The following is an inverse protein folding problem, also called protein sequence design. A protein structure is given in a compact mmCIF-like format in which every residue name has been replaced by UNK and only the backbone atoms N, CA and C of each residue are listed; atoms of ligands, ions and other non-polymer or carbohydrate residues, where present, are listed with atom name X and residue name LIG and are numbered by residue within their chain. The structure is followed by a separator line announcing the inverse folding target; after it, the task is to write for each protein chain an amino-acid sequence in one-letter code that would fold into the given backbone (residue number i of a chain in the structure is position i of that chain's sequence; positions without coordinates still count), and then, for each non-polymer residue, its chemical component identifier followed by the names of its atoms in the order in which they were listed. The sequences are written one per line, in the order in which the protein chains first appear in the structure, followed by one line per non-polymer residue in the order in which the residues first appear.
data_IF_806609972442
#
_entry.id   IF_806609972442
#
_cell.length_a   1.000
_cell.length_b   1.000
_cell.length_c   1.000
_cell.angle_alpha   90.00
_cell.angle_beta   90.00
_cell.angle_gamma   90.00
#
_symmetry.space_group_name_H-M   'P 1'
#
loop_
_entity.id
_entity.type
_entity.pdbx_description
1 polymer ?
#
# COMPACT_ATOMS: atom_id res chain seq x y z
N UNK A 1 23.25 16.51 -63.34
CA UNK A 1 22.35 16.16 -62.31
C UNK A 1 22.59 14.95 -61.52
N UNK A 2 22.72 15.42 -60.15
CA UNK A 2 22.69 14.78 -59.37
C UNK A 2 22.11 15.24 -57.99
N UNK A 3 20.77 14.91 -58.29
CA UNK A 3 20.47 15.73 -56.82
C UNK A 3 20.30 14.57 -55.65
N UNK A 4 21.16 14.77 -54.81
CA UNK A 4 20.98 14.33 -53.07
C UNK A 4 19.65 14.21 -52.10
N UNK A 5 19.14 13.43 -52.54
CA UNK A 5 17.73 13.67 -51.57
C UNK A 5 18.17 12.68 -50.26
N UNK A 6 18.31 14.03 -49.35
CA UNK A 6 18.14 13.61 -47.75
C UNK A 6 17.14 13.48 -47.12
N UNK A 7 17.20 11.83 -46.79
CA UNK A 7 15.80 11.48 -45.81
C UNK A 7 16.39 11.89 -44.63
N UNK A 8 15.91 13.13 -44.08
CA UNK A 8 15.62 13.01 -42.53
C UNK A 8 14.56 12.09 -42.09
N UNK A 9 15.62 10.79 -40.76
CA UNK A 9 14.30 9.92 -40.38
C UNK A 9 14.10 10.64 -39.15
N UNK A 10 13.04 11.38 -38.57
CA UNK A 10 12.01 11.48 -37.75
C UNK A 10 11.38 10.87 -36.81
N UNK A 11 12.90 10.00 -35.94
CA UNK A 11 11.73 9.18 -34.91
C UNK A 11 11.56 9.86 -33.84
N UNK A 12 10.32 10.14 -33.73
CA UNK A 12 9.10 10.56 -32.45
C UNK A 12 9.13 9.36 -31.94
N UNK A 13 9.99 9.19 -30.74
CA UNK A 13 9.92 8.75 -29.31
C UNK A 13 9.01 9.48 -28.66
N UNK A 14 7.43 9.02 -28.95
CA UNK A 14 6.39 9.02 -28.20
C UNK A 14 6.53 7.99 -27.03
N UNK A 15 7.35 8.90 -25.96
CA UNK A 15 7.14 8.54 -24.63
C UNK A 15 6.32 8.93 -23.91
N UNK A 16 4.85 8.24 -23.98
CA UNK A 16 3.85 8.46 -23.00
C UNK A 16 4.58 8.16 -21.61
N UNK A 17 4.64 9.33 -21.39
CA UNK A 17 4.98 9.19 -19.66
C UNK A 17 3.82 9.12 -18.65
N UNK A 18 2.79 8.12 -18.98
CA UNK A 18 2.27 7.42 -18.26
C UNK A 18 1.93 8.16 -16.71
N UNK A 19 1.79 9.19 -16.77
CA UNK A 19 1.07 9.66 -15.29
C UNK A 19 0.53 8.56 -14.19
N UNK A 20 1.51 8.03 -13.22
CA UNK A 20 1.19 6.93 -12.73
C UNK A 20 -0.56 7.71 -11.57
N UNK A 21 -1.08 6.61 -10.70
CA UNK A 21 -2.24 6.86 -9.36
C UNK A 21 -1.34 8.27 -9.46
N UNK A 22 -2.58 9.27 -8.94
CA UNK A 22 -1.98 10.49 -8.35
C UNK A 22 -2.02 10.11 -6.78
N UNK A 23 -1.68 9.32 -5.80
CA UNK A 23 -0.88 8.74 -4.73
C UNK A 23 -0.19 10.06 -4.10
N UNK A 24 -0.07 10.53 -2.58
CA UNK A 24 0.54 11.39 -2.15
C UNK A 24 1.22 10.11 -1.30
N UNK A 25 2.33 10.46 -1.38
CA UNK A 25 3.66 10.29 -0.31
C UNK A 25 3.25 10.68 1.12
N UNK A 26 3.36 9.78 2.12
CA UNK A 26 3.32 10.19 3.20
C UNK A 26 4.12 9.44 4.15
N UNK A 27 5.26 10.25 5.11
CA UNK A 27 6.10 9.73 6.41
C UNK A 27 5.73 9.78 7.45
N UNK A 28 4.29 10.27 7.75
CA UNK A 28 4.19 10.06 9.42
C UNK A 28 4.63 11.37 10.33
N UNK A 29 5.52 11.51 9.55
CA UNK A 29 5.91 12.50 10.48
C UNK A 29 5.48 14.28 11.26
N UNK A 30 4.56 14.83 10.49
CA UNK A 30 3.28 15.74 10.44
C UNK A 30 2.62 15.22 11.90
N UNK A 31 2.34 16.88 12.95
CA UNK A 31 1.25 16.47 14.18
C UNK A 31 0.01 16.07 13.74
N UNK A 32 -0.33 15.96 12.19
CA UNK A 32 -1.86 15.13 11.33
C UNK A 32 -1.05 14.23 10.17
N UNK A 33 -2.06 13.55 10.07
CA UNK A 33 -2.03 12.84 8.73
C UNK A 33 -2.35 13.76 7.60
N UNK A 34 -1.41 13.76 6.16
CA UNK A 34 -2.03 14.33 4.91
C UNK A 34 -3.96 14.70 4.28
N UNK A 35 -3.84 15.76 4.24
CA UNK A 35 -5.16 16.20 4.04
C UNK A 35 -6.22 15.21 2.79
N UNK A 36 -5.14 14.47 2.22
CA UNK A 36 -5.46 13.54 0.64
C UNK A 36 -6.30 11.72 1.33
N UNK A 37 -5.75 12.24 3.04
CA UNK A 37 -6.30 10.41 3.50
C UNK A 37 -7.90 10.87 4.01
N UNK A 38 -8.57 9.69 3.86
CA UNK A 38 -10.00 9.40 4.09
C UNK A 38 -9.52 7.96 4.94
N UNK A 39 -10.79 8.19 6.23
CA UNK A 39 -10.75 6.95 6.95
C UNK A 39 -12.15 6.37 6.60
N UNK A 40 -11.92 4.89 6.23
CA UNK A 40 -13.15 4.30 6.54
C UNK A 40 -13.02 3.25 7.89
N UNK A 41 -14.40 3.44 8.70
CA UNK A 41 -14.08 3.30 9.86
C UNK A 41 -12.96 4.04 10.95
N UNK A 42 -12.93 5.50 11.34
CA UNK A 42 -11.82 5.97 11.82
C UNK A 42 -12.07 5.32 13.28
N UNK A 43 -10.36 4.02 13.80
CA UNK A 43 -10.20 4.04 14.90
C UNK A 43 -10.51 5.23 15.98
N UNK A 44 -10.99 4.43 17.06
CA UNK A 44 -11.02 5.20 18.23
C UNK A 44 -9.56 5.56 18.84
N UNK A 45 -8.64 5.29 18.78
CA UNK A 45 -7.35 4.96 19.08
C UNK A 45 -6.56 5.34 18.28
N UNK A 46 -6.17 6.34 17.75
CA UNK A 46 -4.78 6.62 17.02
C UNK A 46 -3.91 7.79 17.18
N UNK A 47 -2.65 7.98 16.48
CA UNK A 47 -2.27 8.85 16.23
C UNK A 47 -0.83 8.99 15.16
N UNK A 48 -0.63 10.01 14.80
CA UNK A 48 0.65 9.81 13.79
C UNK A 48 2.35 10.74 14.75
N UNK A 49 2.92 10.12 14.81
CA UNK A 49 4.38 10.69 14.78
C UNK A 49 4.51 10.90 16.92
N UNK A 50 3.52 10.36 17.42
CA UNK A 50 3.41 10.33 19.29
C UNK A 50 3.90 8.96 20.09
N UNK A 51 3.33 7.86 19.22
CA UNK A 51 3.38 6.58 19.94
C UNK A 51 4.94 5.86 19.20
N UNK A 52 5.25 6.03 18.34
CA UNK A 52 6.48 6.53 17.77
C UNK A 52 6.45 7.36 16.62
N UNK A 53 8.00 7.68 16.79
CA UNK A 53 8.60 9.03 15.91
C UNK A 53 8.15 8.76 14.66
N UNK A 54 7.47 9.50 13.08
CA UNK A 54 7.48 9.38 12.00
C UNK A 54 6.54 7.97 12.13
N UNK A 55 5.65 7.79 12.77
CA UNK A 55 4.74 5.98 12.29
C UNK A 55 3.35 6.93 12.71
N UNK A 56 2.37 6.63 12.19
CA UNK A 56 1.16 6.35 12.75
C UNK A 56 0.69 5.11 12.98
N UNK A 57 -0.29 5.22 14.31
CA UNK A 57 0.02 4.28 15.19
C UNK A 57 -2.29 4.13 15.22
N UNK A 58 -2.12 2.94 15.54
CA UNK A 58 -3.37 2.76 15.61
C UNK A 58 -3.85 1.55 16.15
N UNK A 59 -4.67 1.31 17.42
CA UNK A 59 -5.50 -0.12 18.28
C UNK A 59 -6.41 -0.64 17.29
N UNK A 60 -6.02 -1.77 16.97
CA UNK A 60 -7.09 -2.74 16.29
C UNK A 60 -8.37 -2.58 17.14
N UNK A 61 -10.07 -2.25 16.29
CA UNK A 61 -10.71 -2.73 16.84
C UNK A 61 -11.58 -3.57 16.73
N UNK A 62 -12.76 -4.44 17.59
CA UNK A 62 -13.32 -5.73 17.07
C UNK A 62 -13.69 -5.58 15.93
N UNK A 63 -14.47 -6.73 15.49
CA UNK A 63 -15.03 -6.48 14.32
C UNK A 63 -14.81 -5.99 13.15
N UNK A 64 -13.40 -6.14 12.73
CA UNK A 64 -12.64 -5.31 11.82
C UNK A 64 -11.90 -6.36 11.00
N UNK A 65 -12.75 -7.11 10.21
CA UNK A 65 -12.28 -8.04 8.90
C UNK A 65 -12.65 -7.01 7.50
N UNK A 66 -11.50 -7.47 6.49
CA UNK A 66 -11.44 -7.57 5.24
C UNK A 66 -11.66 -8.51 4.73
N UNK A 67 -12.54 -9.32 4.87
CA UNK A 67 -12.58 -10.61 3.69
C UNK A 67 -13.92 -11.40 3.07
N UNK A 68 -14.80 -11.12 3.34
CA UNK A 68 -15.99 -11.21 2.61
C UNK A 68 -16.86 -10.18 2.43
N UNK A 69 -17.11 -9.11 3.75
CA UNK A 69 -17.28 -7.93 4.24
C UNK A 69 -16.22 -7.09 4.51
N UNK A 70 -16.58 -6.00 3.92
CA UNK A 70 -15.75 -4.81 4.54
C UNK A 70 -16.46 -4.31 6.26
N UNK A 71 -15.48 -4.21 6.50
CA UNK A 71 -15.42 -4.14 8.40
C UNK A 71 -14.43 -3.45 8.97
N UNK A 72 -13.49 -3.22 8.23
CA UNK A 72 -12.23 -2.58 8.31
C UNK A 72 -12.12 -1.06 8.79
N UNK A 73 -11.15 -0.60 10.06
CA UNK A 73 -10.77 0.11 9.51
C UNK A 73 -9.52 0.27 9.09
N UNK A 74 -9.57 1.55 7.89
CA UNK A 74 -8.88 1.21 6.51
C UNK A 74 -8.82 3.36 6.41
N UNK A 75 -7.43 2.96 6.89
CA UNK A 75 -7.08 5.00 5.84
C UNK A 75 -6.30 4.91 4.59
N UNK A 76 -7.00 5.70 3.44
CA UNK A 76 -7.08 5.73 2.11
C UNK A 76 -6.88 6.59 1.37
N UNK A 77 -6.16 6.67 0.39
CA UNK A 77 -6.16 7.42 -0.87
C UNK A 77 -7.24 6.97 -2.06
N UNK A 78 -8.02 7.93 -3.10
CA UNK A 78 -8.92 7.60 -3.61
C UNK A 78 -8.51 8.10 -5.41
N UNK A 79 -8.22 6.91 -6.16
CA UNK A 79 -8.26 7.41 -7.56
C UNK A 79 -8.82 7.57 -8.77
N UNK A 80 -9.12 8.39 -9.14
CA UNK A 80 -10.42 8.28 -9.95
C UNK A 80 -10.12 7.75 -10.89
N UNK A 81 -9.24 8.31 -11.89
CA UNK A 81 -9.00 7.52 -12.81
C UNK A 81 -8.32 5.68 -12.97
N UNK A 82 -8.01 5.06 -14.15
CA UNK A 82 -7.78 3.55 -14.09
C UNK A 82 -6.20 3.38 -14.30
N UNK A 83 -5.46 4.47 -13.28
CA UNK A 83 -3.83 4.53 -13.56
C UNK A 83 -3.06 3.59 -12.92
N UNK A 84 -1.91 3.44 -13.13
CA UNK A 84 -0.88 2.41 -12.64
C UNK A 84 -0.17 3.38 -11.12
N UNK A 85 -0.33 1.84 -10.31
CA UNK A 85 0.09 2.37 -9.11
C UNK A 85 1.37 1.21 -8.82
N UNK A 86 2.30 2.03 -7.92
CA UNK A 86 3.28 1.18 -7.37
C UNK A 86 3.60 1.65 -5.43
N UNK A 87 3.07 0.92 -4.75
CA UNK A 87 2.78 1.57 -3.54
C UNK A 87 3.58 0.54 -2.57
N UNK A 88 4.13 1.28 -1.63
CA UNK A 88 5.23 0.54 -0.38
C UNK A 88 4.63 1.45 0.80
N UNK A 89 4.99 0.15 1.86
CA UNK A 89 4.92 0.83 3.47
C UNK A 89 5.48 -0.12 4.08
N UNK A 90 6.02 0.31 5.24
CA UNK A 90 6.64 -0.68 6.52
C UNK A 90 5.91 -1.01 7.45
N UNK A 91 5.35 -2.52 7.66
CA UNK A 91 4.32 -2.20 8.82
C UNK A 91 5.34 -3.17 10.35
N UNK A 92 4.30 -2.96 11.03
CA UNK A 92 4.62 -3.12 12.29
C UNK A 92 3.62 -3.48 13.24
N UNK A 93 3.50 -4.85 13.22
CA UNK A 93 2.13 -5.29 14.56
C UNK A 93 2.78 -6.10 15.74
N UNK A 94 2.31 -5.59 16.56
CA UNK A 94 2.16 -6.60 17.87
C UNK A 94 1.14 -6.91 18.64
N UNK A 95 1.08 -8.32 18.93
CA UNK A 95 -0.64 -8.73 18.76
C UNK A 95 -0.62 -9.74 19.78
N UNK A 96 -1.85 -10.26 20.93
CA UNK A 96 -1.84 -10.97 22.00
C UNK A 96 -2.20 -11.98 21.53
N UNK A 97 -3.48 -12.33 21.81
CA UNK A 97 -4.48 -13.77 22.19
C UNK A 97 -5.64 -13.44 21.44
N UNK A 98 -5.82 -12.78 20.17
CA UNK A 98 -6.69 -12.69 19.45
C UNK A 98 -6.35 -13.56 18.43
N UNK A 99 -7.55 -14.62 18.05
CA UNK A 99 -7.69 -15.57 17.32
C UNK A 99 -7.86 -15.31 16.27
N UNK A 100 -7.79 -13.83 15.50
CA UNK A 100 -7.93 -13.74 13.98
C UNK A 100 -7.41 -12.09 14.03
N UNK A 101 -6.47 -11.51 14.14
CA UNK A 101 -5.80 -9.99 13.29
C UNK A 101 -5.06 -10.03 12.18
N UNK A 102 -5.47 -8.78 11.29
CA UNK A 102 -5.39 -8.65 10.05
C UNK A 102 -4.50 -7.01 10.16
N UNK A 103 -3.30 -7.08 9.23
CA UNK A 103 -3.22 -5.59 8.57
C UNK A 103 -2.46 -5.93 7.63
N UNK A 104 -2.41 -4.66 6.54
CA UNK A 104 -2.24 -4.75 5.75
C UNK A 104 -2.45 -3.57 4.28
N UNK A 105 -1.49 -3.55 3.00
CA UNK A 105 -1.89 -3.11 1.93
C UNK A 105 -3.19 -3.51 1.66
N UNK A 106 -3.93 -2.39 1.12
CA UNK A 106 -5.21 -3.17 0.23
C UNK A 106 -5.46 -2.02 -1.03
N UNK A 107 -6.40 -2.75 -2.26
CA UNK A 107 -6.55 -1.98 -2.93
C UNK A 107 -8.39 -2.28 -3.30
N UNK A 108 -8.82 -1.17 -3.28
CA UNK A 108 -10.07 -1.33 -3.27
C UNK A 108 -10.85 -0.96 -4.51
N UNK A 109 -12.41 -1.64 -5.06
CA UNK A 109 -12.99 -1.43 -5.93
C UNK A 109 -14.67 -1.26 -5.58
N UNK A 110 -14.77 0.28 -4.87
CA UNK A 110 -16.06 0.27 -4.45
C UNK A 110 -17.12 -0.05 -5.67
N UNK A 111 -17.06 -0.02 -6.27
CA UNK A 111 -18.12 -0.36 -7.47
C UNK A 111 -18.86 -1.29 -7.84
N UNK A 112 -17.26 -2.45 -7.72
CA UNK A 112 -17.80 -3.94 -7.79
C UNK A 112 -17.68 -4.07 -6.24
N UNK A 113 -17.89 -3.72 -5.60
CA UNK A 113 -17.63 -4.20 -3.96
C UNK A 113 -16.45 -5.33 -3.80
N UNK A 114 -15.54 -5.18 -4.32
CA UNK A 114 -13.98 -5.94 -4.58
C UNK A 114 -12.69 -5.17 -4.14
N UNK A 115 -11.81 -6.44 -3.69
CA UNK A 115 -10.92 -6.15 -3.56
C UNK A 115 -9.52 -6.93 -3.61
N UNK A 116 -8.52 -6.16 -3.78
CA UNK A 116 -7.29 -7.12 -3.70
C UNK A 116 -6.45 -6.52 -2.02
N UNK A 117 -5.81 -7.82 -1.82
CA UNK A 117 -4.67 -7.11 -0.42
C UNK A 117 -4.04 -7.69 -0.37
N UNK A 118 -3.00 -7.21 0.48
CA UNK A 118 -1.47 -8.39 1.01
C UNK A 118 -1.47 -7.86 2.31
N UNK A 119 -1.63 -8.77 2.93
CA UNK A 119 -2.24 -8.82 4.47
C UNK A 119 -1.35 -9.87 5.43
N UNK A 120 -0.63 -9.31 6.68
CA UNK A 120 -0.32 -10.43 7.52
C UNK A 120 -1.83 -10.59 8.35
N UNK A 121 -2.03 -11.59 8.14
CA UNK A 121 -2.85 -12.41 8.88
C UNK A 121 -2.12 -13.12 10.98
N UNK A 122 -2.73 -12.54 11.52
CA UNK A 122 -2.20 -13.16 12.78
C UNK A 122 -2.81 -13.87 14.11
N UNK A 123 -2.40 -14.65 14.36
CA UNK A 123 -2.99 -16.02 15.11
C UNK A 123 -2.78 -15.49 16.43
N UNK A 124 -3.88 -16.33 17.60
CA UNK A 124 -3.77 -16.01 18.85
C UNK A 124 -2.90 -17.74 19.39
N UNK A 125 -2.21 -18.22 18.73
CA UNK A 125 -0.78 -18.80 18.95
C UNK A 125 0.39 -17.98 18.72
N UNK A 126 0.33 -16.76 18.39
CA UNK A 126 1.34 -15.70 18.45
C UNK A 126 2.48 -16.19 17.14
N UNK A 127 1.62 -16.67 16.15
CA UNK A 127 1.86 -16.93 14.86
C UNK A 127 1.56 -15.91 13.96
N UNK A 128 1.89 -15.71 12.68
CA UNK A 128 1.50 -15.03 11.77
C UNK A 128 1.79 -15.49 9.98
N UNK A 129 0.62 -15.55 9.21
CA UNK A 129 1.28 -15.32 7.97
C UNK A 129 0.90 -14.61 7.07
N UNK A 130 1.86 -14.62 6.12
CA UNK A 130 1.42 -13.41 4.75
C UNK A 130 0.54 -14.02 4.03
N UNK A 131 -0.49 -13.61 3.48
CA UNK A 131 -1.50 -13.52 2.26
C UNK A 131 -1.21 -12.24 1.34
N UNK A 132 -2.06 -13.00 -0.13
CA UNK A 132 -1.80 -12.03 -1.26
C UNK A 132 -3.30 -12.54 -1.35
N UNK A 133 -4.82 -11.94 -1.22
CA UNK A 133 -5.83 -12.83 -1.60
C UNK A 133 -6.83 -10.83 -2.48
N UNK A 134 -8.12 -11.78 -2.72
CA UNK A 134 -9.37 -11.30 -3.51
C UNK A 134 -10.59 -11.59 -1.99
N UNK A 135 -11.58 -10.88 -1.98
CA UNK A 135 -12.45 -10.49 -1.39
C UNK A 135 -12.81 -12.70 -1.71
N UNK A 136 -13.34 -12.86 -0.45
CA UNK A 136 -13.45 -14.33 0.26
C UNK A 136 -12.68 -15.36 -0.85
N UNK A 137 -10.99 -15.25 -1.20
CA UNK A 137 -10.30 -15.82 -2.40
C UNK A 137 -9.28 -15.43 -1.87
N UNK A 138 -8.68 -16.83 -1.30
CA UNK A 138 -7.00 -16.77 -0.93
C UNK A 138 -5.91 -17.97 -2.17
N UNK A 139 -6.85 -18.39 -2.66
CA UNK A 139 -6.16 -19.59 -3.58
C UNK A 139 -6.86 -19.11 -5.04
N UNK A 140 -5.55 -19.81 -6.54
CA UNK A 140 -6.30 -19.34 -7.77
C UNK A 140 -5.84 -18.19 -8.03
N UNK A 141 -5.95 -18.15 -9.66
CA UNK A 141 -5.31 -16.84 -9.92
C UNK A 141 -4.02 -15.79 -9.88
N UNK A 142 -2.97 -16.36 -9.62
CA UNK A 142 -1.55 -16.50 -8.83
C UNK A 142 -2.00 -15.77 -7.41
N UNK A 143 -3.21 -16.32 -6.29
CA UNK A 143 -3.48 -15.73 -5.26
C UNK A 143 -2.59 -16.46 -4.06
N UNK A 144 -2.61 -16.14 -3.17
CA UNK A 144 -1.27 -16.83 -2.36
C UNK A 144 -1.87 -16.92 -0.70
N UNK A 145 -2.34 -18.44 -0.03
CA UNK A 145 -2.77 -18.12 1.33
C UNK A 145 -1.84 -18.28 1.90
N UNK A 146 -0.88 -18.54 1.79
CA UNK A 146 0.24 -18.12 2.61
C UNK A 146 1.78 -18.57 1.82
N UNK A 147 2.56 -17.41 2.10
CA UNK A 147 4.16 -17.03 1.73
C UNK A 147 4.58 -18.51 2.26
N UNK A 148 5.80 -19.31 1.22
CA UNK A 148 6.53 -20.25 1.65
C UNK A 148 7.42 -19.76 2.22
N UNK A 149 8.40 -20.36 3.41
CA UNK A 149 9.34 -19.33 4.34
C UNK A 149 9.08 -18.49 5.16
N UNK A 150 7.92 -17.93 5.16
CA UNK A 150 7.72 -16.31 6.16
C UNK A 150 6.87 -17.37 7.21
N UNK A 151 6.99 -17.23 7.96
CA UNK A 151 6.17 -17.60 9.42
C UNK A 151 6.84 -16.91 10.65
N UNK A 152 6.76 -15.80 11.00
CA UNK A 152 6.65 -14.84 12.00
C UNK A 152 5.96 -15.80 13.25
N UNK A 153 6.79 -15.41 14.40
CA UNK A 153 6.19 -15.88 15.19
C UNK A 153 6.66 -14.87 16.97
N UNK A 154 6.21 -15.19 17.98
CA UNK A 154 6.03 -14.13 19.08
C UNK A 154 5.51 -13.36 19.11
N UNK A 155 4.34 -12.73 18.45
CA UNK A 155 3.45 -12.11 18.94
C UNK A 155 3.75 -10.60 18.32
N UNK A 156 4.51 -10.48 17.77
CA UNK A 156 5.08 -8.91 16.99
C UNK A 156 6.03 -9.07 15.18
N UNK A 157 5.58 -8.56 14.14
CA UNK A 157 6.45 -8.83 13.31
C UNK A 157 6.79 -7.35 12.63
N UNK A 158 7.81 -7.16 11.74
CA UNK A 158 7.88 -6.20 11.29
C UNK A 158 8.11 -6.73 10.00
N UNK A 159 7.91 -6.00 8.55
CA UNK A 159 8.36 -5.89 7.17
C UNK A 159 7.59 -4.87 6.69
N UNK A 160 8.00 -5.46 5.44
CA UNK A 160 7.71 -4.12 4.13
C UNK A 160 6.87 -5.22 3.17
N UNK A 161 5.61 -3.66 3.00
CA UNK A 161 4.74 -4.76 1.90
C UNK A 161 4.27 -3.71 0.86
N UNK A 162 4.36 -4.29 -0.49
CA UNK A 162 4.48 -3.13 -2.02
C UNK A 162 3.06 -4.11 -2.41
N UNK A 163 1.93 -3.16 -2.89
CA UNK A 163 0.94 -3.64 -4.15
C UNK A 163 1.57 -2.68 -5.41
N UNK A 164 1.74 -3.71 -6.48
CA UNK A 164 2.06 -2.87 -7.95
C UNK A 164 1.02 -3.50 -8.92
N UNK A 165 0.41 -2.30 -9.70
CA UNK A 165 -0.76 -2.38 -10.54
C UNK A 165 0.22 -2.14 -12.08
N UNK A 166 0.20 -3.08 -13.06
CA UNK A 166 0.43 -2.74 -14.91
C UNK A 166 -0.48 -3.48 -15.16
N UNK A 167 -1.51 -2.30 -15.64
CA UNK A 167 -2.40 -2.59 -16.87
C UNK A 167 -3.64 -3.20 -16.21
N UNK A 168 -4.08 -4.51 -16.60
CA UNK A 168 -4.90 -5.59 -16.13
C UNK A 168 -4.28 -6.21 -14.73
N UNK A 169 -3.08 -6.00 -13.92
CA UNK A 169 -2.69 -6.65 -13.16
C UNK A 169 -2.01 -6.20 -12.04
N UNK A 170 -2.26 -6.86 -10.68
CA UNK A 170 -1.91 -6.43 -9.40
C UNK A 170 -1.07 -7.64 -9.11
N UNK A 171 0.39 -7.30 -8.77
CA UNK A 171 1.51 -7.63 -8.14
C UNK A 171 1.45 -7.72 -6.58
N UNK A 172 1.69 -8.45 -5.65
CA UNK A 172 2.14 -8.27 -4.11
C UNK A 172 3.30 -8.70 -4.03
N UNK A 173 4.15 -8.10 -3.18
CA UNK A 173 5.57 -8.61 -2.63
C UNK A 173 5.89 -8.30 -1.46
N UNK A 174 6.80 -8.96 -0.99
CA UNK A 174 7.15 -8.52 0.62
C UNK A 174 9.09 -8.10 0.67
N UNK A 175 9.30 -7.89 2.11
CA UNK A 175 10.72 -7.89 2.36
C UNK A 175 10.80 -7.78 3.99
N UNK A 176 11.60 -8.56 4.27
CA UNK A 176 11.93 -8.26 5.43
C UNK A 176 12.59 -7.26 6.49
N UNK A 177 13.53 -7.05 5.63
CA UNK A 177 14.48 -5.80 6.04
C UNK A 177 14.26 -4.80 5.05
N UNK A 178 14.99 -3.58 5.71
CA UNK A 178 15.04 -2.58 4.78
C UNK A 178 16.59 -2.97 3.63
N UNK A 179 16.78 -2.41 2.76
CA UNK A 179 17.53 -2.70 1.58
C UNK A 179 17.73 -4.36 0.96
N UNK A 180 16.58 -5.23 1.90
CA UNK A 180 16.38 -6.62 1.10
C UNK A 180 15.89 -6.71 -0.34
N UNK A 181 16.10 -7.49 -1.21
CA UNK A 181 15.35 -7.51 -2.32
C UNK A 181 14.11 -7.90 -2.19
N UNK A 182 12.95 -7.39 -3.67
CA UNK A 182 11.66 -7.72 -3.19
C UNK A 182 11.29 -8.95 -3.80
N UNK A 183 10.56 -9.83 -2.79
CA UNK A 183 10.16 -11.13 -3.31
C UNK A 183 8.88 -11.25 -3.24
N UNK A 184 8.57 -11.58 -4.54
CA UNK A 184 7.29 -11.48 -5.66
C UNK A 184 6.35 -12.99 -4.76
N UNK A 185 5.49 -11.90 -4.34
CA UNK A 185 4.01 -13.26 -3.72
C UNK A 185 3.17 -14.00 -4.67
N UNK A 186 2.68 -13.00 -5.50
CA UNK A 186 2.09 -13.80 -6.69
C UNK A 186 1.38 -12.00 -7.64
N UNK A 187 0.87 -12.70 -8.76
CA UNK A 187 -0.09 -11.95 -9.47
C UNK A 187 -1.10 -12.07 -10.01
N UNK A 188 -1.98 -11.75 -9.84
CA UNK A 188 -3.68 -11.64 -9.76
C UNK A 188 -4.12 -10.67 -11.16
N UNK A 189 -5.19 -11.04 -11.58
CA UNK A 189 -6.49 -9.78 -12.28
C UNK A 189 -6.92 -9.09 -11.41
N UNK A 190 -6.82 -7.73 -11.96
CA UNK A 190 -7.19 -6.73 -11.30
C UNK A 190 -8.39 -6.54 -12.10
N UNK A 191 -9.37 -5.71 -11.21
CA UNK A 191 -10.91 -5.52 -11.67
C UNK A 191 -10.63 -4.05 -12.18
N UNK A 192 -12.11 -4.11 -13.17
CA UNK A 192 -11.85 -3.15 -14.06
C UNK A 192 -13.36 -2.17 -13.63
N UNK A 193 -12.56 -1.52 -12.52
CA UNK A 193 -13.63 -0.64 -11.93
C UNK A 193 -12.47 1.08 -11.57
N UNK A 194 -13.24 2.09 -11.77
CA UNK A 194 -12.93 2.83 -11.09
C UNK A 194 -14.16 3.73 -10.05
N UNK A 195 -14.05 4.78 -8.70
CA UNK A 195 -12.86 5.05 -8.46
C UNK A 195 -12.18 4.07 -7.20
N UNK A 196 -10.38 3.87 -7.48
CA UNK A 196 -9.84 3.06 -6.79
C UNK A 196 -9.87 3.61 -5.46
N UNK A 197 -9.66 2.71 -4.20
CA UNK A 197 -9.21 3.33 -2.78
C UNK A 197 -8.21 2.53 -2.28
N UNK A 198 -6.83 3.06 -2.35
CA UNK A 198 -5.46 2.29 -2.26
C UNK A 198 -5.38 3.00 -0.77
N UNK A 199 -4.64 1.69 0.01
CA UNK A 199 -4.58 2.48 1.03
C UNK A 199 -3.94 1.14 2.33
N UNK A 200 -3.98 2.17 3.29
CA UNK A 200 -3.38 1.06 5.14
C UNK A 200 -4.54 0.28 5.70
N UNK A 201 -4.56 -0.94 5.88
CA UNK A 201 -5.87 -1.44 6.74
C UNK A 201 -5.14 -2.49 7.86
N UNK A 202 -6.24 -2.59 9.35
CA UNK A 202 -6.59 -3.59 10.24
C UNK A 202 -7.34 -3.76 11.19
N UNK A 203 -7.16 -4.49 12.20
CA UNK A 203 -7.97 -4.82 13.23
C UNK A 203 -8.31 -6.05 13.35
N UNK A 204 -9.14 -6.40 14.39
CA UNK A 204 -8.83 -7.40 15.19
C UNK A 204 -10.61 -7.78 14.98
N UNK A 205 -10.31 -9.44 13.64
CA UNK A 205 -11.52 -10.05 12.89
C UNK A 205 -12.03 -10.73 14.52
N UNK A 206 -11.16 -11.17 15.35
CA UNK A 206 -12.33 -12.34 15.83
C UNK A 206 -10.86 -12.65 17.63
N UNK A 207 -11.46 -12.08 18.46
CA UNK A 207 -10.55 -12.49 19.99
C UNK A 207 -11.23 -11.06 20.84
N UNK A 208 -10.38 -10.95 21.51
CA UNK A 208 -10.62 -10.48 23.09
C UNK A 208 -9.43 -9.74 23.44
N UNK A 209 -8.29 -9.81 23.05
CA UNK A 209 -6.52 -9.37 23.11
C UNK A 209 -6.65 -7.90 22.35
N UNK A 210 -5.27 -7.94 22.71
CA UNK A 210 -4.98 -5.93 21.86
C UNK A 210 -4.52 -6.21 20.75
N UNK A 211 -4.28 -5.56 19.61
CA UNK A 211 -3.43 -5.88 18.50
C UNK A 211 -3.03 -4.07 18.34
N UNK A 212 -1.80 -3.49 17.95
CA UNK A 212 -1.13 -3.13 17.76
C UNK A 212 -0.80 -2.77 16.58
N UNK A 213 -1.00 -1.55 15.68
CA UNK A 213 -0.61 -1.51 14.21
C UNK A 213 -0.36 -0.36 14.14
N UNK A 214 1.16 -0.54 12.81
CA UNK A 214 1.94 0.74 12.91
C UNK A 214 2.54 0.94 11.24
N UNK A 215 2.53 1.81 10.64
CA UNK A 215 2.98 2.32 9.54
C UNK A 215 4.36 3.25 9.28
N UNK A 216 4.99 3.30 9.22
CA UNK A 216 6.45 3.98 9.19
C UNK A 216 6.08 4.98 8.00
N UNK A 217 5.63 4.78 6.68
CA UNK A 217 5.17 5.55 5.53
C UNK A 217 4.33 5.44 4.44
N UNK A 218 3.71 5.57 3.75
CA UNK A 218 2.90 5.64 2.61
C UNK A 218 3.63 5.96 1.26
N UNK A 219 4.20 5.08 -0.15
CA UNK A 219 5.18 5.85 -0.65
C UNK A 219 4.35 5.45 -1.80
N UNK A 220 4.71 6.01 -3.16
CA UNK A 220 4.00 5.47 -4.60
C UNK A 220 5.06 6.03 -5.43
N UNK A 221 5.30 5.07 -5.81
CA UNK A 221 6.81 4.95 -6.66
C UNK A 221 6.58 5.17 -8.34
N UNK A 222 5.39 5.14 -8.42
CA UNK A 222 4.80 6.03 -10.07
C UNK A 222 5.19 7.63 -9.77
N UNK A 223 4.35 7.78 -8.90
CA UNK A 223 4.38 9.25 -8.64
C UNK A 223 5.38 10.16 -8.81
N UNK A 224 5.39 11.57 -9.64
CA UNK A 224 6.18 11.79 -9.79
C UNK A 224 6.75 13.33 -8.35
N UNK A 225 5.91 13.51 -7.79
CA UNK A 225 6.05 13.77 -6.38
C UNK A 225 6.93 12.66 -5.33
N UNK A 226 8.02 12.89 -5.50
CA UNK A 226 8.75 11.56 -5.27
C UNK A 226 9.33 12.00 -3.52
N UNK A 227 8.72 13.02 -2.92
CA UNK A 227 9.09 13.81 -1.86
C UNK A 227 8.39 13.87 -0.90
N UNK A 228 7.40 13.33 0.25
CA UNK A 228 6.81 13.81 1.26
C UNK A 228 7.42 15.34 1.72
N UNK A 229 6.39 16.26 1.36
CA UNK A 229 6.11 17.98 1.71
C UNK A 229 6.54 17.45 2.96
N UNK A 230 7.19 18.51 3.66
CA UNK A 230 7.75 19.08 5.11
C UNK A 230 6.60 19.56 5.22
N UNK A 231 5.99 19.45 6.46
CA UNK A 231 5.15 20.27 6.73
C UNK A 231 5.65 22.04 7.14
N UNK A 232 6.67 22.20 7.12
CA UNK A 232 7.23 23.28 7.29
C UNK A 232 7.46 23.71 5.45
N UNK A 233 6.60 23.62 4.32
CA UNK A 233 6.75 24.50 3.36
C UNK A 233 7.98 24.78 2.36
N UNK A 234 8.92 24.15 2.46
CA UNK A 234 10.16 24.39 1.80
C UNK A 234 10.06 23.67 0.72
N UNK A 235 9.41 24.12 -0.44
CA UNK A 235 9.73 23.91 -2.02
C UNK A 235 10.60 23.89 -1.68
N UNK A 236 11.77 22.67 -2.15
CA UNK A 236 13.15 22.98 -2.90
C UNK A 236 12.89 23.34 -4.46
N UNK A 237 12.75 24.85 -4.42
CA UNK A 237 13.21 25.67 -5.76
C UNK A 237 14.20 25.05 -6.83
N UNK A 238 15.05 23.92 -7.18
CA UNK A 238 15.84 23.99 -8.05
C UNK A 238 15.68 24.53 -8.96
N UNK A 239 15.56 25.85 -9.48
CA UNK A 239 15.43 26.58 -11.22
C UNK A 239 16.67 26.42 -11.54
N UNK A 240 16.79 24.99 -12.23
CA UNK A 240 17.49 25.27 -13.57
C UNK A 240 17.94 26.30 -14.15
N UNK A 241 19.27 26.78 -13.70
CA UNK A 241 19.86 28.14 -14.42
C UNK A 241 19.86 27.54 -16.01
N UNK A 242 18.75 28.51 -16.46
CA UNK A 242 18.97 28.53 -17.99
C UNK A 242 19.23 30.02 -18.03
N UNK A 243 20.54 30.10 -17.77
CA UNK A 243 21.54 30.93 -18.72
C UNK A 243 22.52 30.85 -19.93
N UNK A 244 22.68 30.73 -21.32
CA UNK A 244 21.83 31.43 -21.99
C UNK A 244 22.77 31.51 -23.35
#
# INVERSE_FOLDING_TARGET
MRHLTATALILILATSLGWGAKLYPDDFKGANIDPHWNWAKEPKTWDVNKTRAGWITWIGEFNSNLWCSDQTTRLYQTVQEKEDFDVETRLYCEWGNNDSDIAGLVVKFPTEDNWIMLKLWMHGDKTAQLQFQKKCQESGDGLTGRVAGYAPAGGKAELFLRLKREGDKVTGYFKEKEGDDWSEIGTTTCFDSTPMEIGLFGGVDRGNGKLLIQFDYFRDNTSPFKTPVDPQGKLACTWARIKG
#
